data_IF_416208259698
#
_entry.id   IF_416208259698
#
_cell.length_a   1.000
_cell.length_b   1.000
_cell.length_c   1.000
_cell.angle_alpha   90.00
_cell.angle_beta   90.00
_cell.angle_gamma   90.00
#
_symmetry.space_group_name_H-M   'P 1'
#
loop_
_entity.id
_entity.type
_entity.pdbx_description
1 polymer ?
#
# COMPACT_ATOMS: atom_id res chain seq x y z
N UNK A 1 7.50 14.40 -6.77
CA UNK A 1 6.74 13.49 -7.54
C UNK A 1 6.06 12.53 -7.05
N UNK A 2 4.74 12.87 -6.17
CA UNK A 2 4.18 11.21 -5.97
C UNK A 2 3.42 10.90 -7.10
N UNK A 3 4.12 9.01 -7.42
CA UNK A 3 3.39 8.74 -8.71
C UNK A 3 2.69 7.91 -8.31
N UNK A 4 1.11 7.79 -8.88
CA UNK A 4 -0.47 7.52 -8.43
C UNK A 4 -0.47 6.63 -9.81
N UNK A 5 0.12 6.68 -10.43
CA UNK A 5 -0.39 6.13 -12.27
C UNK A 5 -0.28 4.21 -11.86
N UNK A 6 -1.11 3.87 -12.39
CA UNK A 6 -1.63 2.74 -11.92
C UNK A 6 -1.68 2.15 -11.02
N UNK A 7 -1.99 2.58 -9.69
CA UNK A 7 -2.18 2.73 -8.30
C UNK A 7 -3.26 1.25 -7.69
N UNK A 8 -3.97 1.20 -8.60
CA UNK A 8 -5.69 0.20 -8.19
C UNK A 8 -5.48 -0.39 -9.99
N UNK A 9 -4.58 -1.62 -10.05
CA UNK A 9 -4.55 -2.22 -11.33
C UNK A 9 -3.60 -3.58 -11.24
N UNK A 10 -3.61 -4.35 -12.22
CA UNK A 10 -2.96 -5.22 -12.15
C UNK A 10 -1.62 -5.25 -13.07
N UNK A 11 -1.15 -4.06 -13.36
CA UNK A 11 -0.51 -3.65 -14.34
C UNK A 11 1.30 -3.35 -13.71
N UNK A 12 2.27 -4.46 -14.32
CA UNK A 12 3.32 -4.47 -14.32
C UNK A 12 4.34 -3.28 -15.22
N UNK A 13 4.96 -2.59 -14.63
CA UNK A 13 5.94 -2.00 -15.43
C UNK A 13 7.34 -2.18 -16.01
N UNK A 14 7.04 -2.31 -17.27
CA UNK A 14 8.36 -2.83 -18.15
C UNK A 14 9.76 -2.04 -17.64
N UNK A 15 10.79 -2.52 -17.91
CA UNK A 15 12.30 -1.95 -17.49
C UNK A 15 12.09 -0.16 -18.56
N UNK A 16 12.06 -1.05 -19.89
CA UNK A 16 11.61 0.16 -21.20
C UNK A 16 10.79 1.46 -20.77
N UNK A 17 9.38 1.20 -19.75
CA UNK A 17 8.57 2.25 -19.40
C UNK A 17 9.28 3.12 -18.00
N UNK A 18 9.99 2.65 -17.04
CA UNK A 18 10.86 2.86 -16.42
C UNK A 18 11.62 4.08 -16.45
N UNK A 19 12.53 3.32 -17.60
CA UNK A 19 13.42 4.28 -17.84
C UNK A 19 12.83 5.14 -18.85
N UNK A 20 11.96 4.99 -19.99
CA UNK A 20 11.24 6.26 -20.32
C UNK A 20 10.59 7.41 -19.52
N UNK A 21 9.92 7.18 -18.43
CA UNK A 21 9.40 7.84 -17.40
C UNK A 21 10.50 8.87 -16.83
N UNK A 22 11.73 7.99 -16.63
CA UNK A 22 12.83 8.95 -16.25
C UNK A 22 13.69 10.15 -16.57
N UNK A 23 13.62 9.50 -18.20
CA UNK A 23 14.06 10.35 -19.10
C UNK A 23 13.09 11.73 -18.76
N UNK A 24 11.41 11.79 -18.63
CA UNK A 24 10.74 12.45 -18.76
C UNK A 24 10.49 13.41 -17.48
N UNK A 25 11.09 12.71 -16.19
CA UNK A 25 11.60 13.59 -15.05
C UNK A 25 12.76 13.73 -15.00
N UNK A 26 13.59 14.03 -15.43
CA UNK A 26 14.99 14.45 -16.00
C UNK A 26 14.85 15.64 -16.79
N UNK A 27 13.86 15.66 -17.71
CA UNK A 27 13.78 16.70 -18.75
C UNK A 27 12.57 17.65 -18.41
N UNK A 28 12.02 17.45 -17.21
CA UNK A 28 10.90 18.60 -16.30
C UNK A 28 12.05 18.97 -15.36
N UNK A 29 12.64 18.54 -14.83
CA UNK A 29 13.60 18.99 -13.81
C UNK A 29 12.60 18.32 -12.33
N UNK A 30 12.24 17.29 -12.61
CA UNK A 30 10.89 16.39 -11.84
C UNK A 30 12.02 15.89 -10.72
N UNK A 31 11.53 15.74 -9.50
CA UNK A 31 12.28 13.89 -8.79
C UNK A 31 11.04 13.19 -8.44
N UNK A 32 11.63 11.54 -8.50
CA UNK A 32 10.10 11.32 -8.22
C UNK A 32 10.53 11.20 -6.32
N UNK A 33 9.79 11.17 -5.00
CA UNK A 33 9.75 11.40 -4.54
C UNK A 33 9.68 9.74 -3.49
N UNK A 34 8.06 9.55 -3.92
CA UNK A 34 7.66 8.17 -3.42
C UNK A 34 6.43 7.38 -5.00
N UNK A 35 6.23 6.03 -4.65
CA UNK A 35 5.42 5.59 -5.92
C UNK A 35 3.97 5.38 -4.91
N UNK A 36 2.91 5.69 -5.24
CA UNK A 36 1.63 4.03 -4.86
C UNK A 36 1.58 3.01 -5.25
N UNK A 37 2.04 2.44 -4.40
CA UNK A 37 1.89 1.09 -5.22
C UNK A 37 0.88 0.67 -5.43
N UNK A 38 0.52 -0.66 -6.28
CA UNK A 38 -0.55 -1.19 -6.48
C UNK A 38 -0.98 -2.10 -5.90
N UNK A 39 -2.24 -1.69 -5.30
CA UNK A 39 -3.61 -2.48 -4.14
C UNK A 39 -3.21 -3.75 -5.09
N UNK A 40 -3.59 -3.79 -6.54
CA UNK A 40 -4.28 -5.47 -7.29
C UNK A 40 -5.73 -4.93 -7.49
N UNK A 41 -6.14 -5.65 -8.33
CA UNK A 41 -7.40 -6.35 -8.70
C UNK A 41 -7.65 -7.94 -8.39
N UNK A 42 -6.82 -8.41 -9.46
CA UNK A 42 -6.88 -9.82 -9.03
C UNK A 42 -6.10 -10.52 -8.48
N UNK A 43 -4.81 -9.62 -8.38
CA UNK A 43 -4.06 -9.50 -7.16
C UNK A 43 -3.60 -8.94 -6.23
N UNK A 44 -4.78 -8.98 -5.55
CA UNK A 44 -4.55 -8.01 -4.26
C UNK A 44 -3.54 -8.43 -3.26
N UNK A 45 -2.82 -7.48 -3.27
CA UNK A 45 -1.16 -7.79 -2.20
C UNK A 45 -1.60 -8.51 -0.81
N UNK A 46 -2.55 -8.68 0.21
CA UNK A 46 -2.86 -9.32 1.24
C UNK A 46 -3.86 -10.14 1.27
N UNK A 47 -3.86 -10.99 -0.28
CA UNK A 47 -5.53 -11.51 -0.67
C UNK A 47 -5.95 -12.87 0.03
N UNK A 48 -6.84 -13.43 0.68
CA UNK A 48 -7.34 -14.23 1.52
C UNK A 48 -6.17 -15.61 0.62
N UNK A 49 -6.60 -15.91 -0.78
CA UNK A 49 -6.30 -16.81 -1.52
C UNK A 49 -4.65 -16.83 -2.10
N UNK A 50 -3.79 -17.38 -1.58
CA UNK A 50 -2.13 -17.31 -1.50
C UNK A 50 -1.92 -17.18 -3.08
N UNK A 51 -2.57 -18.31 -3.66
CA UNK A 51 -1.61 -18.00 -5.59
C UNK A 51 -1.95 -16.26 -5.75
N UNK A 52 -3.21 -15.45 -5.64
CA UNK A 52 -3.19 -14.02 -5.23
C UNK A 52 -2.69 -13.49 -4.60
N UNK A 53 -2.51 -13.48 -3.33
CA UNK A 53 -1.36 -12.69 -2.43
C UNK A 53 -0.04 -12.77 -3.17
N UNK A 54 0.27 -13.53 -3.20
CA UNK A 54 1.77 -14.36 -4.02
C UNK A 54 2.29 -13.23 -4.97
N UNK A 55 0.91 -13.34 -6.39
CA UNK A 55 0.73 -12.20 -7.60
C UNK A 55 0.71 -10.99 -7.12
N UNK A 56 0.13 -10.32 -6.00
CA UNK A 56 0.61 -8.84 -5.81
C UNK A 56 1.52 -9.08 -5.03
N UNK A 57 2.23 -9.60 -4.24
CA UNK A 57 3.77 -9.34 -3.84
C UNK A 57 4.85 -8.95 -5.00
N UNK A 58 4.23 -9.87 -6.08
CA UNK A 58 5.15 -9.32 -7.20
C UNK A 58 4.91 -7.86 -7.91
N UNK A 59 3.34 -7.22 -8.07
CA UNK A 59 3.08 -6.39 -7.75
C UNK A 59 3.80 -4.96 -6.88
N UNK A 60 3.65 -5.26 -6.22
CA UNK A 60 4.14 -4.61 -4.50
C UNK A 60 5.89 -4.35 -4.83
N UNK A 61 6.71 -5.72 -5.53
CA UNK A 61 8.28 -5.64 -5.83
C UNK A 61 8.21 -5.19 -6.91
N UNK A 62 7.22 -5.07 -8.39
CA UNK A 62 7.47 -3.80 -9.49
C UNK A 62 7.37 -2.14 -9.05
N UNK A 63 6.84 -2.06 -7.86
CA UNK A 63 7.02 -0.73 -7.66
C UNK A 63 8.12 -0.73 -6.67
N UNK A 64 8.32 -1.24 -6.41
CA UNK A 64 9.67 -1.01 -5.44
C UNK A 64 10.86 -1.01 -6.19
N UNK A 65 11.27 -1.87 -7.27
CA UNK A 65 12.00 -1.65 -8.44
C UNK A 65 11.75 -0.27 -9.38
N UNK A 66 10.53 0.51 -9.51
CA UNK A 66 10.34 1.38 -9.91
C UNK A 66 10.77 2.97 -8.97
N UNK A 67 10.65 2.42 -8.10
CA UNK A 67 11.34 3.83 -6.77
C UNK A 67 12.25 3.85 -6.98
N UNK A 68 13.17 2.46 -6.55
CA UNK A 68 14.67 2.60 -6.60
C UNK A 68 15.32 2.98 -8.04
N UNK A 69 15.21 2.70 -8.94
CA UNK A 69 15.38 3.12 -10.50
C UNK A 69 15.09 4.11 -10.45
N UNK A 70 14.37 4.88 -10.15
CA UNK A 70 13.80 5.89 -10.39
C UNK A 70 14.29 7.85 -8.81
N UNK A 71 15.14 6.65 -8.04
CA UNK A 71 15.86 7.60 -7.14
C UNK A 71 14.90 7.92 -6.10
N UNK A 72 13.50 6.87 -5.90
CA UNK A 72 12.74 7.21 -4.39
C UNK A 72 13.01 6.53 -3.52
N UNK A 73 12.41 6.74 -2.63
CA UNK A 73 12.65 5.84 -1.56
C UNK A 73 11.54 5.36 -0.30
N UNK A 74 10.51 5.43 -1.00
CA UNK A 74 9.22 4.84 -0.55
C UNK A 74 8.01 4.04 -1.53
N UNK A 75 7.02 3.63 -1.35
CA UNK A 75 5.62 2.70 -1.88
C UNK A 75 5.16 2.98 -0.66
N UNK A 76 3.74 3.48 -1.33
CA UNK A 76 3.05 3.72 -0.23
C UNK A 76 1.59 2.60 -0.47
N UNK A 77 1.38 2.15 0.61
CA UNK A 77 0.42 0.98 0.90
C UNK A 77 -0.71 1.20 1.29
N UNK A 78 -2.11 0.46 0.90
CA UNK A 78 -3.22 0.91 2.18
C UNK A 78 -3.50 -0.74 2.64
N UNK A 79 -4.06 -0.38 3.53
CA UNK A 79 -4.38 -1.68 4.71
C UNK A 79 -5.71 -0.97 5.16
N UNK A 80 -6.32 -1.85 4.36
CA UNK A 80 -8.16 -1.35 4.94
C UNK A 80 -8.20 -1.87 6.60
N UNK A 81 -9.11 -0.64 6.82
CA UNK A 81 -9.95 -0.94 8.48
C UNK A 81 -10.29 -2.48 8.60
N UNK A 82 -10.12 -2.76 10.01
CA UNK A 82 -11.08 -4.16 10.20
C UNK A 82 -12.27 -3.58 10.20
N UNK A 83 -13.07 -4.29 9.70
CA UNK A 83 -14.58 -4.24 9.80
C UNK A 83 -15.55 -4.64 11.33
N UNK A 84 -16.03 -3.42 11.58
CA UNK A 84 -16.93 -3.71 12.66
C UNK A 84 -18.26 -4.58 12.75
N UNK A 85 -18.43 -4.84 11.70
CA UNK A 85 -19.69 -6.13 10.91
C UNK A 85 -19.47 -7.31 12.10
N UNK A 86 -20.51 -7.72 12.78
CA UNK A 86 -19.99 -8.64 14.20
C UNK A 86 -19.88 -10.01 13.26
N UNK A 87 -21.19 -10.01 12.21
CA UNK A 87 -20.85 -11.45 11.08
C UNK A 87 -19.34 -11.64 10.15
N UNK A 88 -18.59 -10.33 10.16
CA UNK A 88 -17.46 -10.39 9.77
C UNK A 88 -16.11 -10.47 10.69
N UNK A 89 -16.57 -9.72 11.43
CA UNK A 89 -15.39 -9.24 12.67
C UNK A 89 -14.02 -10.61 13.14
N UNK A 90 -14.85 -11.97 13.15
CA UNK A 90 -14.04 -13.42 12.71
C UNK A 90 -12.82 -13.33 11.81
N UNK A 91 -12.74 -12.53 10.80
CA UNK A 91 -12.08 -12.50 9.83
C UNK A 91 -10.52 -11.68 9.65
N UNK A 92 -11.10 -10.54 10.87
CA UNK A 92 -9.82 -9.66 11.04
C UNK A 92 -8.74 -9.86 11.36
N UNK A 93 -8.49 -11.12 12.20
CA UNK A 93 -7.61 -11.77 12.52
C UNK A 93 -6.55 -12.66 11.53
N UNK A 94 -7.78 -13.22 10.17
CA UNK A 94 -7.07 -13.91 8.83
C UNK A 94 -6.35 -12.92 8.21
N UNK A 95 -7.13 -11.27 8.24
CA UNK A 95 -6.90 -10.93 7.51
C UNK A 95 -5.72 -10.13 7.77
N UNK A 96 -5.60 -9.75 9.41
CA UNK A 96 -4.23 -9.47 9.98
C UNK A 96 -2.82 -10.20 9.66
N UNK A 97 -2.83 -11.77 9.55
CA UNK A 97 -2.15 -12.65 9.64
C UNK A 97 -1.97 -12.44 7.64
N UNK A 98 -2.31 -12.50 6.48
CA UNK A 98 -2.45 -12.15 5.54
C UNK A 98 -1.43 -10.68 5.36
N UNK A 99 -1.91 -9.48 5.81
CA UNK A 99 -1.10 -8.76 5.49
C UNK A 99 0.37 -8.55 6.51
N UNK A 100 0.52 -9.25 7.22
CA UNK A 100 1.97 -9.67 8.10
C UNK A 100 2.84 -10.78 7.15
N UNK A 101 1.65 -11.36 6.43
CA UNK A 101 2.71 -12.66 5.28
C UNK A 101 3.37 -11.97 4.62
N UNK A 102 2.55 -11.16 3.82
CA UNK A 102 2.60 -10.29 2.70
C UNK A 102 3.86 -9.06 3.09
N UNK A 103 3.81 -8.58 3.86
CA UNK A 103 4.58 -7.96 4.68
C UNK A 103 6.23 -8.57 4.84
N UNK A 104 5.63 -9.80 5.97
CA UNK A 104 7.56 -10.48 5.64
C UNK A 104 7.95 -11.06 4.24
N UNK A 105 7.32 -11.43 3.08
CA UNK A 105 7.70 -11.77 1.95
C UNK A 105 8.46 -10.71 0.95
N UNK A 106 8.08 -9.32 1.93
CA UNK A 106 8.64 -7.95 0.82
C UNK A 106 9.34 -7.50 1.47
N UNK A 107 9.93 -7.98 2.77
CA UNK A 107 10.75 -6.95 4.22
C UNK A 107 12.33 -6.86 3.22
N UNK A 108 12.69 -8.51 2.92
CA UNK A 108 14.32 -8.09 2.92
C UNK A 108 14.57 -7.33 1.43
N UNK A 109 13.30 -8.07 0.53
CA UNK A 109 13.74 -7.47 -0.49
C UNK A 109 13.36 -5.72 -0.70
N UNK A 110 12.59 -5.09 0.05
CA UNK A 110 12.64 -3.79 0.31
C UNK A 110 13.20 -2.97 0.83
N UNK A 111 14.07 -3.40 2.30
CA UNK A 111 15.41 -3.29 2.48
C UNK A 111 16.70 -3.12 1.44
N UNK A 112 16.83 -4.40 0.78
CA UNK A 112 18.28 -4.30 -0.01
C UNK A 112 17.68 -3.10 -1.43
N UNK A 113 16.65 -2.81 -1.63
CA UNK A 113 16.79 -1.61 -2.45
C UNK A 113 16.51 -0.29 -2.12
N UNK A 114 16.81 -0.20 -0.61
CA UNK A 114 16.60 0.99 0.18
C UNK A 114 15.13 1.19 0.20
N UNK A 115 14.01 1.08 0.00
CA UNK A 115 12.75 1.54 -0.49
C UNK A 115 11.86 1.02 0.74
N UNK A 116 10.99 1.86 1.51
CA UNK A 116 10.24 1.42 2.62
C UNK A 116 8.98 1.18 1.63
N UNK A 117 8.06 0.39 2.63
CA UNK A 117 6.88 0.63 2.78
C UNK A 117 6.38 1.68 3.59
N UNK A 118 5.30 2.81 3.06
CA UNK A 118 4.79 3.32 3.78
C UNK A 118 3.29 2.84 3.34
N UNK A 119 2.73 2.67 4.78
CA UNK A 119 1.38 2.34 5.34
C UNK A 119 0.50 3.72 5.52
N UNK A 120 -0.68 3.94 4.45
CA UNK A 120 -1.19 5.56 4.48
C UNK A 120 -2.20 4.86 5.63
N UNK A 121 -2.79 6.07 6.48
CA UNK A 121 -3.75 5.83 7.35
C UNK A 121 -5.40 5.98 6.55
N UNK A 122 -6.00 5.06 7.01
CA UNK A 122 -7.24 5.30 6.23
C UNK A 122 -8.33 5.15 7.16
N UNK A 123 -9.29 5.33 6.61
CA UNK A 123 -10.81 4.56 6.85
C UNK A 123 -11.93 3.87 5.85
N UNK A 124 -12.96 3.45 6.43
CA UNK A 124 -13.91 2.33 5.65
C UNK A 124 -14.50 2.70 4.60
N UNK A 125 -13.45 3.19 3.67
CA UNK A 125 -14.10 3.41 2.13
C UNK A 125 -15.49 2.63 1.60
N UNK A 126 -14.92 1.52 1.47
CA UNK A 126 -15.69 0.82 1.05
C UNK A 126 -17.49 0.52 1.66
N UNK A 127 -17.26 0.94 3.28
CA UNK A 127 -18.67 1.20 4.16
C UNK A 127 -18.87 2.35 3.72
N UNK A 128 -18.79 3.56 3.02
CA UNK A 128 -18.86 4.94 3.06
C UNK A 128 -19.65 4.70 1.44
N UNK A 129 -18.58 3.99 0.63
CA UNK A 129 -19.22 3.77 -0.95
C UNK A 129 -20.50 3.27 -1.25
N UNK A 130 -20.78 1.95 0.05
CA UNK A 130 -21.80 1.55 0.05
C UNK A 130 -23.08 1.80 0.55
N UNK A 131 -22.71 3.26 1.06
CA UNK A 131 -23.56 4.27 1.93
C UNK A 131 -24.50 3.41 2.87
N UNK A 132 -23.43 2.60 3.71
CA UNK A 132 -23.89 1.95 4.77
C UNK A 132 -23.75 2.81 5.99
N UNK A 133 -22.38 3.49 6.26
CA UNK A 133 -21.80 4.49 7.40
C UNK A 133 -21.83 5.89 6.08
N UNK A 134 -21.81 6.99 7.24
CA UNK A 134 -21.41 8.84 6.62
C UNK A 134 -19.99 8.33 6.79
N UNK A 135 -19.34 9.30 5.85
CA UNK A 135 -17.94 9.44 5.61
C UNK A 135 -16.99 9.59 7.44
N UNK A 136 -17.78 10.88 8.00
CA UNK A 136 -17.58 11.41 9.38
C UNK A 136 -17.89 9.85 10.72
N UNK A 137 -18.45 8.93 9.91
CA UNK A 137 -18.65 8.21 11.24
C UNK A 137 -18.16 6.84 10.92
N UNK A 138 -17.48 6.38 9.89
CA UNK A 138 -16.33 5.24 9.40
C UNK A 138 -15.34 5.03 10.07
N UNK A 139 -15.02 3.67 10.42
CA UNK A 139 -14.05 3.50 11.48
C UNK A 139 -12.67 3.84 10.11
N UNK A 140 -11.25 4.03 11.16
CA UNK A 140 -10.26 4.13 10.77
C UNK A 140 -9.24 2.91 10.82
N UNK A 141 -8.23 2.83 10.33
CA UNK A 141 -6.87 1.79 10.50
C UNK A 141 -5.67 1.81 11.52
N UNK A 142 -6.17 3.34 12.49
CA UNK A 142 -5.07 3.93 13.17
C UNK A 142 -4.56 2.51 13.96
N UNK A 143 -5.38 1.81 15.12
CA UNK A 143 -4.75 0.86 16.00
C UNK A 143 -3.95 -0.44 15.23
N UNK A 144 -4.64 -0.69 14.13
CA UNK A 144 -4.20 -1.61 13.04
C UNK A 144 -2.73 -0.82 12.85
N UNK A 145 -2.81 0.19 12.12
CA UNK A 145 -1.34 0.67 11.75
C UNK A 145 -0.19 0.92 13.13
N UNK A 146 -0.54 1.36 14.64
CA UNK A 146 0.30 1.11 15.51
C UNK A 146 0.65 -0.22 15.80
N UNK A 147 -0.26 -1.56 15.86
CA UNK A 147 0.28 -2.39 15.62
C UNK A 147 1.28 -2.78 14.32
N UNK A 148 1.20 -3.00 13.38
CA UNK A 148 2.45 -3.11 12.24
C UNK A 148 3.54 -2.23 12.03
N UNK A 149 3.45 -1.41 12.74
CA UNK A 149 4.51 0.10 12.69
C UNK A 149 5.40 -0.40 14.09
N UNK A 150 4.89 -0.93 14.99
CA UNK A 150 5.65 -1.64 16.12
C UNK A 150 6.28 -2.83 15.77
N UNK A 151 5.72 -3.75 14.84
CA UNK A 151 6.27 -5.34 14.98
C UNK A 151 7.46 -5.24 13.73
N UNK A 152 7.83 -4.06 12.86
CA UNK A 152 7.92 -3.96 11.62
C UNK A 152 9.88 -3.25 11.88
N UNK A 153 10.50 -3.08 11.69
CA UNK A 153 11.63 -2.27 11.96
C UNK A 153 11.40 -0.71 10.95
N UNK A 154 11.85 0.08 11.40
CA UNK A 154 11.47 1.84 10.56
C UNK A 154 12.83 1.61 9.37
N UNK A 155 13.70 1.03 9.31
CA UNK A 155 14.15 0.92 7.57
C UNK A 155 13.10 0.32 6.62
N UNK A 156 12.16 -0.69 6.64
CA UNK A 156 11.63 -1.62 6.14
C UNK A 156 10.11 -1.18 6.36
N UNK A 157 9.52 -0.57 7.12
CA UNK A 157 8.15 0.32 7.37
C UNK A 157 8.21 1.24 7.60
N UNK A 158 7.28 2.14 7.07
CA UNK A 158 6.73 3.74 7.99
C UNK A 158 5.45 3.67 7.81
N UNK A 159 4.98 5.07 7.94
CA UNK A 159 3.75 5.80 7.41
C UNK A 159 3.50 6.86 6.86
N UNK A 160 2.68 6.63 5.91
CA UNK A 160 2.29 7.67 4.58
C UNK A 160 0.91 8.37 5.65
N UNK A 161 0.98 9.78 5.99
CA UNK A 161 0.28 10.47 6.82
C UNK A 161 -0.66 11.48 5.79
N UNK A 162 -2.36 10.79 5.49
CA UNK A 162 -2.74 11.43 4.62
C UNK A 162 -3.86 12.82 5.62
N UNK A 163 -3.71 13.62 5.51
CA UNK A 163 -4.30 14.57 6.16
C UNK A 163 -5.64 14.99 5.98
N UNK A 164 -6.22 14.28 4.63
CA UNK A 164 -7.54 14.48 4.55
C UNK A 164 -8.28 13.13 5.16
N UNK A 165 -7.63 11.57 4.77
CA UNK A 165 -7.95 10.98 5.49
C UNK A 165 -8.56 11.03 7.00
N UNK A 166 -7.63 11.52 7.61
CA UNK A 166 -7.82 12.11 8.98
C UNK A 166 -9.18 12.83 9.70
N UNK A 167 -9.33 13.39 8.73
CA UNK A 167 -10.65 14.47 9.04
C UNK A 167 -11.71 13.59 8.42
N UNK A 168 -11.57 12.58 7.73
CA UNK A 168 -12.34 11.45 7.19
C UNK A 168 -13.23 10.36 7.68
N UNK A 169 -13.60 10.30 9.20
CA UNK A 169 -13.56 9.25 9.84
C UNK A 169 -13.47 9.79 11.65
N UNK A 170 -13.90 8.62 12.63
CA UNK A 170 -13.77 8.92 14.14
C UNK A 170 -13.53 7.55 14.93
#
# INVERSE_FOLDING_TARGET
VHWCHQWRSDFLYADSEIEQIGRWLDEYGLKLNDVHGSEGIEKFWYAPEEYARLAGIELVKNRIDFTAKLGGDAVVMHVYPPTVRPDLAPYNDFLFDQIRRSLDDLQSYAVERGVRIALENLIDFAATEAKVADVTQVGDNAELLARLLAAYPPEFLGLCFDSGHAILGR
#
